data_IF_468337083476
#
_entry.id   IF_468337083476
#
_cell.length_a   1.000
_cell.length_b   1.000
_cell.length_c   1.000
_cell.angle_alpha   90.00
_cell.angle_beta   90.00
_cell.angle_gamma   90.00
#
_symmetry.space_group_name_H-M   'P 1'
#
loop_
_entity.id
_entity.type
_entity.pdbx_description
1 polymer ?
#
# COMPACT_ATOMS: atom_id res chain seq x y z
N UNK A 1 -50.83 -6.23 -7.49
CA UNK A 1 -51.99 -5.17 -7.06
C UNK A 1 -51.08 -5.05 -5.69
N UNK A 2 -49.71 -4.40 -5.65
CA UNK A 2 -49.29 -3.81 -4.40
C UNK A 2 -48.32 -2.74 -5.12
N UNK A 3 -48.62 -1.69 -4.51
CA UNK A 3 -47.67 0.03 -4.59
C UNK A 3 -46.89 0.15 -3.52
N UNK A 4 -45.72 0.21 -3.88
CA UNK A 4 -44.67 0.73 -2.51
C UNK A 4 -45.24 2.05 -1.91
N UNK A 5 -45.25 1.50 -0.80
CA UNK A 5 -45.81 2.70 0.80
C UNK A 5 -44.50 3.89 0.22
N UNK A 6 -44.71 4.84 -0.04
CA UNK A 6 -44.25 6.02 0.20
C UNK A 6 -44.06 6.60 1.28
N UNK A 7 -42.66 6.29 2.11
CA UNK A 7 -42.25 7.41 3.48
C UNK A 7 -42.20 8.55 3.57
N UNK A 8 -43.47 9.24 3.65
CA UNK A 8 -43.39 10.89 3.85
C UNK A 8 -42.76 10.53 5.66
N UNK A 9 -42.10 11.04 6.26
CA UNK A 9 -41.59 11.14 7.49
C UNK A 9 -41.53 12.64 7.11
N UNK A 10 -41.78 13.49 7.20
CA UNK A 10 -41.63 15.31 7.84
C UNK A 10 -41.25 15.26 8.89
N UNK A 11 -39.59 15.49 8.88
CA UNK A 11 -38.44 16.05 9.86
C UNK A 11 -39.03 17.24 10.30
N UNK A 12 -39.79 17.45 10.93
CA UNK A 12 -40.60 18.69 11.80
C UNK A 12 -39.60 19.36 12.63
N UNK A 13 -38.85 20.57 11.86
CA UNK A 13 -38.18 20.88 13.10
C UNK A 13 -38.32 22.19 13.59
N UNK A 14 -39.77 21.93 14.26
CA UNK A 14 -40.33 23.10 15.02
C UNK A 14 -39.66 23.04 16.49
N UNK A 15 -38.69 24.04 16.60
CA UNK A 15 -38.40 24.41 18.17
C UNK A 15 -37.68 25.64 17.94
N UNK A 16 -38.43 27.33 17.70
CA UNK A 16 -37.99 28.37 18.31
C UNK A 16 -37.78 29.09 19.57
N UNK A 17 -36.13 29.25 19.08
CA UNK A 17 -36.06 30.75 20.56
C UNK A 17 -35.87 31.40 20.31
N UNK A 18 -36.44 32.77 20.18
CA UNK A 18 -36.85 33.54 19.66
C UNK A 18 -35.55 34.51 21.00
N UNK A 19 -34.63 34.72 20.42
CA UNK A 19 -33.66 36.05 21.21
C UNK A 19 -33.62 37.25 20.67
N UNK A 20 -34.44 38.32 20.28
CA UNK A 20 -34.59 39.57 19.92
C UNK A 20 -33.52 40.26 20.70
N UNK A 21 -31.93 40.72 20.00
CA UNK A 21 -31.88 41.70 19.96
C UNK A 21 -31.26 42.89 19.28
N UNK A 22 -31.94 43.96 19.24
CA UNK A 22 -31.99 44.90 18.38
C UNK A 22 -30.28 45.69 19.09
N UNK A 23 -29.45 45.81 17.45
CA UNK A 23 -28.12 46.07 17.59
C UNK A 23 -28.16 47.05 16.32
N UNK A 24 -28.28 48.27 15.56
CA UNK A 24 -28.12 48.83 14.88
C UNK A 24 -26.93 48.99 14.70
N UNK A 25 -26.28 48.41 13.75
CA UNK A 25 -25.01 48.95 12.77
C UNK A 25 -25.33 49.67 11.54
N UNK A 26 -24.34 50.25 11.31
CA UNK A 26 -24.74 51.75 10.44
C UNK A 26 -24.51 50.83 9.21
N UNK A 27 -25.78 51.53 8.18
CA UNK A 27 -25.41 51.16 6.63
C UNK A 27 -24.46 52.03 6.27
N UNK A 28 -23.23 51.82 5.64
CA UNK A 28 -22.18 52.42 5.10
C UNK A 28 -22.71 52.74 3.75
N UNK A 29 -22.39 53.96 3.05
CA UNK A 29 -23.22 54.71 2.01
C UNK A 29 -22.37 53.97 0.70
N UNK A 30 -23.84 53.68 0.29
CA UNK A 30 -23.35 53.18 -1.54
C UNK A 30 -22.82 54.37 -2.45
N UNK A 31 -21.39 54.40 -2.52
CA UNK A 31 -20.55 54.96 -3.77
C UNK A 31 -21.09 54.87 -4.76
N UNK A 32 -22.01 55.04 -5.47
CA UNK A 32 -22.01 55.17 -7.34
C UNK A 32 -21.13 55.87 -7.86
N UNK A 33 -19.68 54.81 -8.06
CA UNK A 33 -18.73 55.34 -8.31
C UNK A 33 -19.14 55.11 -10.16
N UNK A 34 -19.55 55.71 -10.88
CA UNK A 34 -20.41 55.22 -12.11
C UNK A 34 -19.27 56.61 -12.96
N UNK A 35 -19.10 56.62 -14.24
CA UNK A 35 -18.45 56.93 -15.37
C UNK A 35 -16.95 58.46 -15.30
N UNK A 36 -16.03 57.31 -15.32
CA UNK A 36 -14.50 57.59 -15.10
C UNK A 36 -13.67 56.97 -16.33
N UNK A 37 -14.69 56.55 -17.26
CA UNK A 37 -14.08 55.28 -18.33
C UNK A 37 -13.83 56.69 -19.33
N UNK A 38 -12.89 57.42 -19.22
CA UNK A 38 -12.61 58.06 -20.59
C UNK A 38 -11.47 58.80 -20.66
N UNK A 39 -9.76 58.02 -20.07
CA UNK A 39 -8.96 58.74 -20.39
C UNK A 39 -8.01 57.73 -21.26
N UNK A 40 -8.10 58.93 -22.37
CA UNK A 40 -7.55 58.75 -23.59
C UNK A 40 -5.90 58.24 -23.40
N UNK A 41 -5.39 58.71 -22.64
CA UNK A 41 -4.25 58.91 -22.46
C UNK A 41 -3.69 57.69 -21.63
N UNK A 42 -4.57 56.19 -21.55
CA UNK A 42 -4.28 54.74 -20.88
C UNK A 42 -3.12 54.91 -22.12
N UNK A 43 -1.71 54.32 -20.91
CA UNK A 43 -0.54 53.38 -21.59
C UNK A 43 -0.98 52.07 -21.96
N UNK A 44 -1.34 51.92 -23.04
CA UNK A 44 -1.51 50.42 -23.45
C UNK A 44 -0.54 49.58 -23.02
N UNK A 45 -1.14 48.78 -22.34
CA UNK A 45 -1.02 47.93 -21.42
C UNK A 45 0.31 46.88 -21.85
N UNK A 46 1.35 47.24 -21.21
CA UNK A 46 2.98 46.66 -22.05
C UNK A 46 2.79 45.37 -20.11
N UNK A 47 1.73 45.09 -19.31
CA UNK A 47 1.98 44.89 -18.62
C UNK A 47 1.75 43.40 -18.50
N UNK A 48 2.48 42.59 -19.61
CA UNK A 48 2.68 41.13 -19.35
C UNK A 48 4.09 40.31 -19.28
N UNK A 49 4.79 41.77 -18.79
CA UNK A 49 6.36 41.09 -18.76
C UNK A 49 7.20 41.07 -17.47
N UNK A 50 6.16 42.27 -16.67
CA UNK A 50 7.49 42.65 -15.63
C UNK A 50 6.78 41.82 -14.34
N UNK A 51 5.61 41.51 -14.50
CA UNK A 51 4.76 40.71 -13.31
C UNK A 51 5.13 39.05 -13.40
N UNK A 52 5.19 38.94 -14.08
CA UNK A 52 5.62 37.58 -14.48
C UNK A 52 7.35 37.17 -13.86
N UNK A 53 7.82 37.79 -13.99
CA UNK A 53 9.28 37.73 -13.42
C UNK A 53 9.51 38.16 -11.75
N UNK A 54 8.51 38.51 -11.70
CA UNK A 54 8.18 39.09 -9.80
C UNK A 54 7.86 37.63 -9.19
N UNK A 55 6.58 37.49 -9.88
CA UNK A 55 6.01 36.20 -9.27
C UNK A 55 6.95 34.57 -9.35
N UNK A 56 7.48 34.99 -10.69
CA UNK A 56 8.65 33.49 -10.42
C UNK A 56 10.11 33.93 -9.40
N UNK A 57 10.25 35.23 -8.98
CA UNK A 57 10.91 34.86 -8.19
C UNK A 57 10.82 34.67 -6.37
N UNK A 58 9.25 35.07 -6.69
CA UNK A 58 8.64 34.81 -5.38
C UNK A 58 8.54 33.29 -5.45
N UNK A 59 8.24 33.03 -5.87
CA UNK A 59 8.20 31.01 -6.35
C UNK A 59 9.32 30.29 -6.24
N UNK A 60 10.52 31.07 -6.36
CA UNK A 60 11.39 30.21 -5.94
C UNK A 60 12.25 30.43 -4.49
N UNK A 61 12.21 31.62 -4.08
CA UNK A 61 12.09 31.82 -2.68
C UNK A 61 11.44 30.40 -1.71
N UNK A 62 9.92 30.42 -2.25
CA UNK A 62 9.27 29.59 -1.31
C UNK A 62 9.57 27.86 -1.29
N UNK A 63 10.09 28.20 -2.67
CA UNK A 63 10.45 26.30 -3.14
C UNK A 63 11.76 25.80 -1.94
N UNK A 64 13.08 27.02 -2.10
CA UNK A 64 13.68 27.17 -1.35
C UNK A 64 13.05 26.89 0.19
N UNK A 65 12.47 27.84 0.29
CA UNK A 65 12.38 27.45 2.04
C UNK A 65 11.76 26.23 2.75
N UNK A 66 10.89 25.68 1.40
CA UNK A 66 10.33 24.38 1.24
C UNK A 66 10.89 23.37 1.47
N UNK A 67 11.93 23.49 0.59
CA UNK A 67 13.36 22.03 0.52
C UNK A 67 13.89 22.82 1.64
N UNK A 68 14.70 23.46 2.41
CA UNK A 68 15.24 23.51 3.21
C UNK A 68 14.37 22.58 4.71
N UNK A 69 13.50 23.09 5.18
CA UNK A 69 12.40 22.14 5.99
C UNK A 69 12.66 21.04 5.99
N UNK A 70 11.96 20.42 4.46
CA UNK A 70 11.76 19.04 3.70
C UNK A 70 13.46 18.26 4.40
N UNK A 71 14.45 18.85 3.75
CA UNK A 71 15.69 18.44 4.37
C UNK A 71 16.22 18.39 6.12
N UNK A 72 15.41 19.37 6.32
CA UNK A 72 15.57 19.16 8.12
C UNK A 72 14.61 17.99 8.76
N UNK A 73 13.37 17.68 8.10
CA UNK A 73 12.87 16.95 8.55
C UNK A 73 13.27 15.34 8.27
N UNK A 74 13.75 15.21 6.96
CA UNK A 74 14.08 13.94 6.75
C UNK A 74 15.39 13.24 8.00
N UNK A 75 16.28 14.75 7.67
CA UNK A 75 17.76 14.39 9.00
C UNK A 75 16.65 14.03 10.19
N UNK A 76 15.58 14.67 10.65
CA UNK A 76 15.10 14.66 11.83
C UNK A 76 14.96 12.58 11.82
N UNK A 77 14.33 12.43 10.61
CA UNK A 77 13.68 10.51 10.58
C UNK A 77 14.57 9.94 10.90
N UNK A 78 15.80 10.37 9.94
CA UNK A 78 17.19 9.06 10.10
C UNK A 78 18.04 9.90 10.99
N UNK A 79 17.77 10.75 11.88
CA UNK A 79 18.63 10.39 13.43
C UNK A 79 17.41 9.53 14.47
N UNK A 80 16.21 9.55 14.23
CA UNK A 80 15.61 8.24 14.99
C UNK A 80 15.63 7.28 14.79
N UNK A 81 15.43 6.99 13.28
CA UNK A 81 15.87 5.60 12.31
C UNK A 81 17.25 4.94 13.05
N UNK A 82 18.16 5.60 13.34
CA UNK A 82 19.43 5.79 13.94
C UNK A 82 19.48 5.17 14.95
N UNK A 83 18.57 5.92 16.28
CA UNK A 83 18.76 5.67 17.40
C UNK A 83 17.74 4.32 17.87
N UNK A 84 16.65 3.86 17.06
CA UNK A 84 16.10 2.50 16.93
C UNK A 84 16.69 1.77 16.42
N UNK A 85 17.10 1.64 15.60
CA UNK A 85 18.40 0.44 15.46
C UNK A 85 19.31 0.37 16.37
N UNK A 86 20.30 1.33 16.32
CA UNK A 86 21.02 1.31 17.94
C UNK A 86 20.13 1.01 19.32
N UNK A 87 19.11 1.22 19.51
CA UNK A 87 18.43 1.02 20.64
C UNK A 87 17.96 -0.96 20.21
N UNK A 88 17.63 -1.26 19.31
CA UNK A 88 17.34 -2.89 18.77
C UNK A 88 18.83 -3.76 18.86
N UNK A 89 19.87 -3.29 18.29
CA UNK A 89 21.51 -3.89 18.41
C UNK A 89 21.75 -3.91 20.16
N UNK A 90 21.27 -2.98 20.78
CA UNK A 90 21.83 -2.82 22.36
C UNK A 90 20.21 -4.13 22.96
N UNK A 91 19.59 -3.79 22.38
CA UNK A 91 18.36 -5.12 22.81
C UNK A 91 18.94 -6.70 22.47
N UNK A 92 19.59 -6.97 21.23
CA UNK A 92 19.92 -8.33 20.83
C UNK A 92 21.11 -8.33 21.97
N UNK A 93 22.44 -7.51 21.57
CA UNK A 93 23.50 -7.40 22.61
C UNK A 93 22.61 -7.82 23.93
N UNK A 94 21.98 -7.30 24.60
CA UNK A 94 21.37 -7.92 26.03
C UNK A 94 20.57 -8.73 25.68
N UNK A 95 19.81 -9.01 24.84
CA UNK A 95 19.64 -10.47 24.93
C UNK A 95 20.73 -11.64 25.01
N UNK A 96 21.84 -11.27 24.01
CA UNK A 96 22.29 -12.76 24.33
C UNK A 96 23.17 -12.95 25.01
N UNK A 97 23.31 -11.08 25.83
CA UNK A 97 24.10 -11.34 27.13
C UNK A 97 23.33 -11.93 28.65
N UNK A 98 22.46 -12.03 28.40
CA UNK A 98 21.21 -12.50 29.59
C UNK A 98 21.08 -13.63 28.87
N UNK A 99 21.29 -14.03 27.95
CA UNK A 99 20.49 -15.97 27.25
C UNK A 99 20.87 -16.56 28.66
N UNK A 100 20.49 -17.94 29.46
CA UNK A 100 20.52 -18.20 30.53
C UNK A 100 21.69 -19.02 29.92
N UNK A 101 22.30 -19.29 28.88
CA UNK A 101 23.28 -20.21 28.61
C UNK A 101 24.76 -20.05 28.03
N UNK A 102 25.46 -19.31 28.37
CA UNK A 102 26.27 -18.69 28.06
C UNK A 102 27.39 -18.50 29.62
N UNK A 103 27.73 -19.93 30.19
CA UNK A 103 28.40 -19.55 30.81
C UNK A 103 29.34 -18.92 31.53
N UNK A 104 29.26 -18.00 32.50
CA UNK A 104 30.12 -16.58 32.68
C UNK A 104 31.43 -16.84 32.38
N UNK A 105 32.01 -15.88 31.58
CA UNK A 105 33.22 -16.04 31.25
C UNK A 105 33.91 -16.27 29.80
N UNK A 106 33.34 -17.55 29.42
CA UNK A 106 33.71 -17.72 28.25
C UNK A 106 33.42 -16.60 26.66
N UNK A 107 33.82 -16.03 26.24
CA UNK A 107 33.48 -15.03 25.26
C UNK A 107 33.05 -16.51 23.87
N UNK A 108 31.58 -16.67 23.45
CA UNK A 108 31.24 -17.55 22.92
C UNK A 108 31.53 -17.50 21.29
N UNK A 109 32.86 -18.34 21.16
CA UNK A 109 33.60 -18.58 20.05
C UNK A 109 31.98 -18.38 18.65
N UNK A 110 32.12 -17.70 17.78
CA UNK A 110 30.89 -17.11 17.33
C UNK A 110 30.73 -18.72 16.35
N UNK A 111 31.63 -19.59 16.38
CA UNK A 111 31.20 -21.30 15.87
C UNK A 111 30.51 -21.85 16.69
N UNK A 112 30.40 -21.86 17.80
CA UNK A 112 29.31 -22.27 18.86
C UNK A 112 27.82 -21.66 18.67
N UNK A 113 27.55 -20.40 18.70
CA UNK A 113 26.19 -19.89 18.17
C UNK A 113 25.94 -20.50 16.51
N UNK A 114 27.28 -20.49 15.53
CA UNK A 114 26.50 -21.24 14.09
C UNK A 114 26.43 -22.39 14.53
N UNK A 115 26.69 -23.20 15.36
CA UNK A 115 26.47 -24.43 15.60
C UNK A 115 24.81 -24.49 15.91
N UNK A 116 24.95 -24.06 17.32
CA UNK A 116 23.55 -23.88 18.06
C UNK A 116 22.38 -23.11 17.17
N UNK A 117 22.30 -22.50 15.74
CA UNK A 117 21.47 -22.17 15.25
C UNK A 117 21.00 -23.26 13.94
N UNK A 118 22.07 -23.72 13.74
CA UNK A 118 22.00 -24.66 12.51
C UNK A 118 21.41 -26.01 13.86
N UNK A 119 21.73 -26.34 14.64
CA UNK A 119 21.19 -27.02 15.88
C UNK A 119 19.44 -27.36 15.73
N UNK A 120 19.08 -25.83 15.82
CA UNK A 120 17.81 -25.39 16.67
C UNK A 120 16.92 -25.53 14.79
N UNK A 121 17.99 -25.04 13.81
CA UNK A 121 17.57 -25.32 12.04
C UNK A 121 17.06 -26.53 11.88
N UNK A 122 17.77 -27.38 11.82
CA UNK A 122 17.92 -28.85 12.21
C UNK A 122 16.36 -29.10 12.72
N UNK A 123 16.56 -28.77 13.81
CA UNK A 123 15.27 -29.27 15.12
C UNK A 123 14.15 -28.46 14.24
N UNK A 124 13.95 -27.61 14.05
CA UNK A 124 12.91 -26.84 13.10
C UNK A 124 12.10 -27.49 12.08
N UNK A 125 13.24 -27.94 11.11
CA UNK A 125 13.15 -28.95 9.98
C UNK A 125 12.53 -30.07 10.31
N UNK A 126 12.95 -30.77 11.35
CA UNK A 126 12.43 -31.86 11.47
C UNK A 126 10.49 -32.23 12.14
N UNK A 127 10.68 -30.89 12.68
CA UNK A 127 9.20 -30.34 13.51
C UNK A 127 8.30 -30.53 12.12
N UNK A 128 8.67 -29.68 11.38
CA UNK A 128 7.95 -29.27 10.11
C UNK A 128 7.36 -30.15 9.56
N UNK A 129 8.94 -31.90 9.13
CA UNK A 129 8.45 -32.58 8.97
C UNK A 129 7.26 -33.57 9.48
N UNK A 130 7.27 -33.65 10.49
CA UNK A 130 6.34 -34.35 11.44
C UNK A 130 4.96 -34.28 11.28
N UNK A 131 5.09 -32.65 11.32
CA UNK A 131 3.90 -31.87 11.05
C UNK A 131 3.24 -32.33 10.01
N UNK A 132 3.60 -32.41 8.39
CA UNK A 132 3.36 -32.78 7.46
C UNK A 132 2.75 -33.74 7.48
N UNK A 133 3.56 -34.61 7.96
CA UNK A 133 3.33 -36.70 8.31
C UNK A 133 2.13 -36.25 8.75
N UNK A 134 1.74 -35.40 9.76
CA UNK A 134 0.79 -35.71 10.63
C UNK A 134 -0.52 -35.25 9.88
N UNK A 135 -0.55 -33.91 9.26
CA UNK A 135 -1.80 -33.49 7.86
C UNK A 135 -2.19 -34.46 7.05
N UNK A 136 -1.06 -35.46 6.77
CA UNK A 136 -1.20 -36.09 5.87
C UNK A 136 -1.91 -37.54 6.19
N UNK A 137 -1.91 -38.16 7.31
CA UNK A 137 -2.53 -39.05 8.04
C UNK A 137 -4.06 -38.75 8.58
N UNK A 138 -4.02 -36.91 8.95
CA UNK A 138 -5.40 -36.90 9.31
C UNK A 138 -6.45 -36.80 7.86
N UNK A 139 -5.42 -36.03 7.19
CA UNK A 139 -6.52 -36.14 5.92
C UNK A 139 -7.23 -37.76 5.61
N UNK A 140 -6.03 -38.31 5.35
CA UNK A 140 -6.78 -39.48 5.37
C UNK A 140 -7.65 -40.46 5.96
N UNK A 141 -7.53 -40.02 7.15
CA UNK A 141 -8.86 -40.29 8.25
C UNK A 141 -10.05 -39.80 7.72
N UNK A 142 -10.03 -38.66 7.30
CA UNK A 142 -11.08 -38.01 7.14
C UNK A 142 -12.05 -38.98 5.93
N UNK A 143 -10.79 -39.07 5.18
CA UNK A 143 -11.60 -39.58 3.77
C UNK A 143 -11.89 -41.18 4.21
N UNK A 144 -11.43 -41.88 5.15
CA UNK A 144 -11.86 -43.43 5.32
C UNK A 144 -13.23 -43.08 6.31
N UNK A 145 -13.20 -42.02 6.90
CA UNK A 145 -14.20 -41.99 8.12
C UNK A 145 -15.34 -41.07 6.90
N UNK A 146 -15.84 -40.55 5.95
CA UNK A 146 -16.54 -40.28 4.91
C UNK A 146 -17.26 -41.78 4.05
N UNK A 147 -16.02 -42.62 3.96
CA UNK A 147 -16.54 -43.92 2.94
C UNK A 147 -17.70 -44.44 3.81
N UNK A 148 -17.08 -44.63 5.42
CA UNK A 148 -17.82 -45.81 5.83
C UNK A 148 -19.12 -45.04 6.63
N UNK A 149 -18.99 -43.62 6.56
CA UNK A 149 -20.70 -43.17 6.52
C UNK A 149 -21.63 -43.12 5.36
N UNK A 150 -21.28 -43.37 4.29
CA UNK A 150 -21.95 -43.48 3.09
C UNK A 150 -22.18 -44.93 2.86
N UNK A 151 -21.31 -45.92 3.47
CA UNK A 151 -21.23 -47.32 3.61
C UNK A 151 -23.20 -47.85 4.68
N UNK A 152 -22.62 -46.98 5.60
CA UNK A 152 -23.52 -47.05 6.55
C UNK A 152 -25.09 -46.59 5.83
N UNK A 153 -25.22 -45.82 5.48
CA UNK A 153 -26.40 -45.18 4.51
C UNK A 153 -26.99 -46.22 3.53
N UNK A 154 -25.71 -46.44 2.79
CA UNK A 154 -26.32 -47.57 1.71
C UNK A 154 -27.37 -48.93 2.36
N UNK A 155 -26.51 -49.33 3.39
CA UNK A 155 -27.22 -50.40 4.03
C UNK A 155 -28.00 -50.46 5.12
N UNK A 156 -28.59 -49.15 5.23
CA UNK A 156 -29.61 -48.70 6.04
C UNK A 156 -30.39 -48.43 4.63
N UNK A 157 -30.95 -48.23 3.48
CA UNK A 157 -31.60 -47.62 2.53
C UNK A 157 -31.95 -49.27 1.77
N UNK A 158 -31.11 -50.17 2.05
CA UNK A 158 -31.25 -51.60 1.56
C UNK A 158 -32.23 -52.25 2.62
N UNK A 159 -31.89 -52.23 3.93
CA UNK A 159 -32.66 -52.26 4.65
C UNK A 159 -34.17 -52.20 4.31
N UNK A 160 -34.11 -51.08 4.29
CA UNK A 160 -35.83 -50.25 3.91
C UNK A 160 -36.59 -51.34 2.94
N UNK A 161 -35.45 -50.87 2.07
CA UNK A 161 -36.52 -51.51 0.77
C UNK A 161 -36.44 -53.31 0.75
N UNK A 162 -35.75 -53.90 1.73
CA UNK A 162 -36.17 -55.63 2.07
C UNK A 162 -37.33 -55.35 2.35
N UNK A 163 -37.37 -54.53 3.80
CA UNK A 163 -38.50 -54.54 4.50
C UNK A 163 -40.03 -54.05 3.95
N UNK A 164 -39.74 -53.26 2.67
CA UNK A 164 -41.32 -53.05 2.40
C UNK A 164 -41.69 -54.19 0.73
N UNK A 165 -40.37 -54.94 0.25
CA UNK A 165 -40.91 -55.92 -0.21
C UNK A 165 -41.40 -57.23 0.99
N UNK A 166 -41.03 -57.59 1.98
CA UNK A 166 -41.70 -58.24 2.97
C UNK A 166 -43.16 -58.16 2.85
N UNK A 167 -43.70 -56.90 3.24
CA UNK A 167 -45.05 -56.62 2.78
C UNK A 167 -45.76 -57.56 2.28
N UNK A 168 -46.89 -58.37 2.50
CA UNK A 168 -47.24 -59.34 1.84
C UNK A 168 -48.26 -59.08 0.56
N UNK A 169 -47.79 -59.82 -0.72
CA UNK A 169 -49.13 -58.96 -2.15
C UNK A 169 -50.25 -59.92 -1.49
N UNK A 170 -50.31 -60.52 -0.72
CA UNK A 170 -51.38 -61.50 -1.01
C UNK A 170 -52.61 -60.71 -0.20
N UNK A 171 -53.01 -59.50 -0.68
CA UNK A 171 -54.11 -58.24 0.12
C UNK A 171 -55.16 -58.68 -1.10
N UNK A 172 -54.37 -58.85 -3.07
CA UNK A 172 -54.95 -59.35 -3.91
C UNK A 172 -55.64 -60.15 -4.25
N UNK A 173 -55.21 -61.35 -3.36
CA UNK A 173 -55.86 -62.45 -3.61
C UNK A 173 -56.67 -63.03 -2.76
N UNK A 174 -57.07 -61.85 -1.94
CA UNK A 174 -57.92 -62.42 -0.59
C UNK A 174 -59.48 -61.34 -1.33
N UNK A 175 -59.51 -60.26 -2.12
CA UNK A 175 -60.43 -59.69 -2.96
C UNK A 175 -60.99 -60.50 -4.36
N UNK A 176 -60.22 -61.81 -4.79
CA UNK A 176 -61.01 -62.46 -5.59
C UNK A 176 -62.07 -63.56 -4.65
N UNK A 177 -62.00 -64.10 -3.65
CA UNK A 177 -62.80 -65.19 -3.42
C UNK A 177 -63.71 -64.48 -2.30
N UNK A 178 -64.30 -63.16 -2.38
CA UNK A 178 -65.61 -62.77 -1.79
C UNK A 178 -66.59 -61.98 -2.47
N UNK A 179 -67.85 -62.42 -2.60
CA UNK A 179 -68.58 -61.33 -3.38
C UNK A 179 -68.78 -60.37 -3.62
N UNK A 180 -68.98 -59.05 -4.27
CA UNK A 180 -68.59 -58.22 -4.70
C UNK A 180 -69.59 -57.39 -3.65
N UNK A 181 -70.41 -57.65 -3.34
CA UNK A 181 -71.62 -57.19 -1.55
C UNK A 181 -71.20 -57.27 -0.49
N UNK A 182 -70.70 -58.84 -0.40
CA UNK A 182 -70.27 -58.80 1.11
C UNK A 182 -68.61 -58.50 1.51
N UNK A 183 -68.04 -57.93 0.38
CA UNK A 183 -66.58 -57.36 0.18
C UNK A 183 -67.39 -56.15 0.36
N UNK A 184 -67.95 -55.79 -0.23
CA UNK A 184 -68.28 -54.15 0.28
C UNK A 184 -68.54 -54.17 1.63
N UNK A 185 -69.34 -54.87 1.83
CA UNK A 185 -69.73 -54.46 3.61
C UNK A 185 -68.76 -54.99 4.32
N UNK A 186 -67.80 -56.06 4.27
CA UNK A 186 -66.69 -56.23 4.86
C UNK A 186 -65.73 -55.41 5.41
N UNK A 187 -65.41 -54.62 3.83
CA UNK A 187 -64.94 -53.36 3.37
C UNK A 187 -65.57 -52.14 4.47
N UNK A 188 -66.54 -51.78 4.77
CA UNK A 188 -67.30 -50.91 5.18
C UNK A 188 -66.68 -51.12 7.12
N UNK A 189 -67.26 -52.38 7.26
CA UNK A 189 -66.94 -53.17 8.36
C UNK A 189 -65.51 -52.85 8.55
N UNK A 190 -64.78 -53.20 8.33
CA UNK A 190 -63.19 -53.22 8.31
C UNK A 190 -62.64 -51.47 8.69
N UNK A 191 -63.22 -50.95 7.66
CA UNK A 191 -63.10 -49.26 7.72
C UNK A 191 -63.62 -48.59 9.23
N UNK A 192 -64.46 -49.20 9.61
CA UNK A 192 -65.45 -48.36 10.69
C UNK A 192 -64.91 -49.16 11.45
N UNK A 193 -64.36 -50.23 12.04
CA UNK A 193 -63.73 -50.60 12.89
C UNK A 193 -62.20 -50.08 12.80
N UNK A 194 -61.62 -50.08 11.72
CA UNK A 194 -59.84 -49.51 12.19
C UNK A 194 -60.48 -47.93 12.35
N UNK A 195 -61.49 -47.12 12.31
CA UNK A 195 -61.79 -45.73 12.45
C UNK A 195 -61.63 -46.07 13.71
N UNK A 196 -62.44 -46.44 14.89
CA UNK A 196 -63.01 -46.86 15.90
C UNK A 196 -61.55 -47.11 16.60
N UNK A 197 -60.79 -48.06 16.22
CA UNK A 197 -59.96 -48.74 16.76
C UNK A 197 -58.82 -47.58 16.73
N UNK A 198 -58.50 -46.65 16.25
CA UNK A 198 -57.72 -45.39 15.44
C UNK A 198 -58.37 -44.60 16.77
N UNK A 199 -59.68 -44.48 16.82
CA UNK A 199 -60.81 -43.10 17.81
C UNK A 199 -60.22 -43.84 19.51
N UNK A 200 -59.94 -44.97 19.33
CA UNK A 200 -60.11 -45.61 20.53
C UNK A 200 -58.51 -45.25 21.06
N UNK A 201 -57.59 -45.59 20.43
CA UNK A 201 -56.07 -45.10 20.72
C UNK A 201 -56.02 -43.98 20.57
N UNK A 202 -56.38 -43.24 19.85
CA UNK A 202 -55.99 -41.32 19.81
C UNK A 202 -57.00 -41.06 21.40
N UNK A 203 -57.96 -41.72 22.02
CA UNK A 203 -58.63 -41.15 22.97
C UNK A 203 -57.79 -41.70 24.33
N UNK A 204 -57.18 -43.25 24.09
CA UNK A 204 -56.44 -43.76 25.15
C UNK A 204 -55.06 -42.96 25.55
N UNK A 205 -54.47 -42.19 24.20
CA UNK A 205 -52.95 -41.42 24.29
C UNK A 205 -53.39 -40.39 24.61
N UNK A 206 -54.44 -39.77 24.46
CA UNK A 206 -55.35 -38.35 24.97
C UNK A 206 -55.37 -38.38 26.82
N UNK A 207 -56.23 -40.07 27.20
CA UNK A 207 -56.24 -40.01 28.17
C UNK A 207 -54.88 -40.38 29.17
N UNK A 208 -53.82 -40.72 28.47
CA UNK A 208 -52.63 -41.04 29.03
C UNK A 208 -52.06 -39.69 28.81
N UNK A 209 -51.60 -38.89 27.81
CA UNK A 209 -51.24 -37.23 28.14
C UNK A 209 -52.25 -36.41 28.74
N UNK A 210 -53.13 -36.44 29.09
CA UNK A 210 -54.22 -35.47 30.36
C UNK A 210 -54.02 -36.30 31.49
N UNK A 211 -53.45 -37.47 32.06
CA UNK A 211 -53.11 -38.08 33.18
C UNK A 211 -51.63 -38.03 33.68
N UNK A 212 -50.46 -37.48 32.28
CA UNK A 212 -49.19 -36.81 32.54
C UNK A 212 -49.38 -35.53 33.47
N UNK A 213 -49.32 -35.97 34.74
CA UNK A 213 -49.95 -34.43 35.59
C UNK A 213 -47.93 -34.65 35.70
N UNK A 214 -47.66 -32.83 35.95
CA UNK A 214 -46.27 -32.28 35.86
C UNK A 214 -46.31 -32.51 37.35
N UNK A 215 -47.10 -32.93 38.21
CA UNK A 215 -46.64 -33.37 39.72
C UNK A 215 -46.57 -34.46 40.69
N UNK A 216 -46.99 -35.68 38.82
CA UNK A 216 -46.45 -37.07 39.31
C UNK A 216 -44.77 -37.27 39.64
N UNK A 217 -44.59 -38.34 39.67
CA UNK A 217 -42.97 -38.62 40.04
C UNK A 217 -42.15 -38.83 38.89
N UNK A 218 -42.98 -38.86 37.90
CA UNK A 218 -42.75 -39.51 36.42
C UNK A 218 -42.54 -37.88 36.24
N UNK A 219 -43.01 -36.97 35.76
CA UNK A 219 -43.72 -35.81 35.09
C UNK A 219 -42.75 -34.78 35.96
N UNK A 220 -42.73 -34.71 37.41
CA UNK A 220 -41.35 -34.17 37.51
C UNK A 220 -39.87 -34.29 37.33
N UNK A 221 -40.07 -35.01 37.25
CA UNK A 221 -38.35 -35.90 36.67
C UNK A 221 -38.44 -35.44 35.26
N UNK A 222 -39.27 -36.05 33.84
CA UNK A 222 -39.51 -35.01 32.94
C UNK A 222 -39.31 -33.32 32.42
N UNK A 223 -39.93 -32.99 33.77
CA UNK A 223 -39.84 -31.24 33.54
C UNK A 223 -38.16 -30.62 34.20
N UNK A 224 -37.91 -31.40 35.11
CA UNK A 224 -36.26 -31.26 35.50
C UNK A 224 -35.51 -31.38 34.67
N UNK A 225 -35.46 -32.94 33.62
CA UNK A 225 -34.49 -32.94 32.49
C UNK A 225 -35.28 -31.82 31.26
N UNK A 226 -36.23 -31.72 31.11
CA UNK A 226 -36.22 -30.91 29.83
C UNK A 226 -35.99 -29.34 30.28
N UNK A 227 -35.32 -29.20 31.87
CA UNK A 227 -35.16 -27.91 32.20
C UNK A 227 -33.85 -28.01 31.84
N UNK A 228 -33.05 -28.97 32.39
CA UNK A 228 -31.36 -29.36 32.26
C UNK A 228 -31.33 -28.98 30.78
N UNK A 229 -32.00 -29.60 29.51
CA UNK A 229 -31.69 -29.72 28.75
C UNK A 229 -31.96 -28.24 27.76
N UNK A 230 -32.88 -27.76 28.31
CA UNK A 230 -33.11 -26.35 27.96
C UNK A 230 -31.97 -25.35 27.76
N UNK A 231 -31.94 -25.61 29.05
CA UNK A 231 -29.98 -24.91 29.90
C UNK A 231 -28.87 -25.31 29.16
N UNK A 232 -28.29 -26.39 28.84
CA UNK A 232 -27.70 -27.12 28.06
C UNK A 232 -27.62 -26.39 26.60
N UNK A 233 -28.91 -26.55 26.03
CA UNK A 233 -29.18 -25.98 24.68
C UNK A 233 -28.90 -24.44 24.57
N UNK A 234 -29.52 -23.84 25.53
CA UNK A 234 -29.39 -22.32 25.22
C UNK A 234 -27.33 -21.98 25.56
N UNK A 235 -26.55 -22.97 26.48
CA UNK A 235 -25.36 -23.03 26.76
C UNK A 235 -24.46 -23.22 25.64
N UNK A 236 -25.15 -24.14 24.91
CA UNK A 236 -24.15 -24.58 23.49
C UNK A 236 -24.89 -23.12 22.39
N UNK A 237 -25.76 -23.14 22.33
CA UNK A 237 -26.21 -21.46 21.74
C UNK A 237 -25.43 -20.25 21.89
N UNK A 238 -25.08 -19.98 22.98
CA UNK A 238 -24.23 -19.10 23.60
C UNK A 238 -22.96 -19.36 23.51
N UNK A 239 -21.93 -20.42 23.47
CA UNK A 239 -21.04 -20.75 23.25
C UNK A 239 -20.58 -20.56 21.82
N UNK A 240 -21.41 -21.11 20.96
CA UNK A 240 -21.30 -21.26 19.27
C UNK A 240 -21.18 -20.07 18.96
N UNK A 241 -22.04 -19.11 19.49
CA UNK A 241 -22.29 -17.25 19.05
C UNK A 241 -21.13 -16.32 19.47
N UNK A 242 -21.28 -16.56 20.74
CA UNK A 242 -20.09 -15.91 21.70
C UNK A 242 -18.09 -16.34 20.84
N UNK A 243 -18.36 -17.62 21.13
CA UNK A 243 -16.44 -18.05 20.44
C UNK A 243 -16.60 -17.86 19.41
N UNK A 244 -17.36 -17.66 17.91
CA UNK A 244 -16.96 -17.78 16.73
C UNK A 244 -17.09 -16.03 16.95
N UNK A 245 -17.94 -15.36 17.44
CA UNK A 245 -18.18 -14.10 17.25
C UNK A 245 -16.79 -13.16 18.29
N UNK A 246 -16.22 -14.25 18.90
CA UNK A 246 -15.08 -13.23 18.94
C UNK A 246 -13.99 -13.64 18.39
N UNK A 247 -13.46 -14.78 17.57
CA UNK A 247 -12.81 -15.54 16.78
C UNK A 247 -12.51 -14.40 16.00
N UNK A 248 -13.22 -14.14 15.30
CA UNK A 248 -14.31 -12.91 14.08
C UNK A 248 -13.70 -11.91 14.34
N UNK A 249 -13.83 -11.08 15.79
CA UNK A 249 -13.44 -9.91 16.41
C UNK A 249 -12.16 -9.98 16.37
N UNK A 250 -11.10 -11.35 16.86
CA UNK A 250 -9.88 -11.67 16.64
C UNK A 250 -9.08 -10.91 15.05
N UNK A 251 -9.89 -11.63 14.73
CA UNK A 251 -9.35 -11.95 13.14
C UNK A 251 -9.58 -10.45 12.12
N UNK A 252 -10.88 -9.88 12.39
CA UNK A 252 -10.93 -8.49 12.15
C UNK A 252 -9.67 -7.44 12.78
N UNK A 253 -9.73 -7.50 13.71
CA UNK A 253 -9.00 -6.60 14.40
C UNK A 253 -7.24 -7.20 13.88
N UNK A 254 -6.90 -8.17 14.12
CA UNK A 254 -5.59 -8.37 13.23
C UNK A 254 -5.57 -7.71 11.88
N UNK A 255 -6.19 -8.15 11.08
CA UNK A 255 -6.77 -7.55 9.40
C UNK A 255 -6.26 -5.87 9.31
N UNK A 256 -7.21 -5.60 10.63
CA UNK A 256 -7.13 -3.83 10.64
C UNK A 256 -5.44 -3.43 11.00
N UNK A 257 -5.13 -4.15 11.89
CA UNK A 257 -3.49 -3.72 12.03
C UNK A 257 -2.26 -4.20 10.57
N UNK A 258 -2.70 -5.03 10.23
CA UNK A 258 -1.81 -5.38 9.01
C UNK A 258 -2.29 -4.69 7.74
N UNK A 259 -3.55 -4.40 7.39
CA UNK A 259 -3.86 -3.10 6.67
C UNK A 259 -3.66 -1.85 7.24
N UNK A 260 -3.32 -1.12 8.55
CA UNK A 260 -2.53 0.10 9.10
C UNK A 260 -1.13 0.24 8.58
N UNK A 261 -0.49 -1.20 8.89
CA UNK A 261 0.84 -1.74 8.45
C UNK A 261 1.63 -1.42 7.26
N UNK A 262 0.41 -1.80 6.01
CA UNK A 262 0.84 -1.54 4.39
C UNK A 262 0.63 0.10 4.25
N UNK A 263 -0.42 0.06 4.67
CA UNK A 263 -0.46 1.74 4.78
C UNK A 263 0.65 2.72 4.86
N UNK A 264 1.18 2.39 6.03
CA UNK A 264 2.31 3.43 6.61
C UNK A 264 3.42 3.13 5.45
N UNK A 265 3.87 1.39 5.22
CA UNK A 265 4.58 0.92 4.45
C UNK A 265 4.62 1.60 2.91
N UNK A 266 3.41 1.85 2.21
CA UNK A 266 3.01 2.54 1.52
C UNK A 266 3.26 4.08 1.21
N UNK A 267 3.13 4.66 2.54
CA UNK A 267 3.26 6.29 2.30
C UNK A 267 4.63 6.52 2.56
N UNK A 268 5.40 5.86 3.68
CA UNK A 268 6.87 5.94 3.34
C UNK A 268 7.73 5.39 1.93
N UNK A 269 7.31 4.62 1.35
CA UNK A 269 7.32 4.42 -0.12
C UNK A 269 7.47 5.46 -1.39
N UNK A 270 5.84 6.09 -0.63
CA UNK A 270 5.88 7.40 -1.47
C UNK A 270 6.71 8.77 -1.28
N UNK A 271 7.01 8.90 -0.08
CA UNK A 271 8.07 10.09 0.81
C UNK A 271 9.29 9.49 -0.08
N UNK A 272 9.88 8.39 -0.07
CA UNK A 272 10.81 8.11 -0.72
C UNK A 272 11.36 8.45 -2.20
N UNK A 273 10.22 7.91 -3.25
CA UNK A 273 10.52 8.31 -4.21
C UNK A 273 10.37 9.92 -4.55
N UNK A 274 9.08 10.36 -3.80
CA UNK A 274 9.37 12.16 -4.08
C UNK A 274 10.56 12.50 -3.59
N UNK A 275 11.46 12.16 -2.58
CA UNK A 275 12.66 12.39 -2.04
C UNK A 275 13.79 11.93 -3.48
N UNK A 276 13.74 10.73 -4.19
CA UNK A 276 14.17 10.37 -5.29
C UNK A 276 14.13 11.66 -6.48
N UNK A 277 12.51 11.99 -6.77
CA UNK A 277 12.51 12.70 -7.62
C UNK A 277 13.03 14.07 -7.77
N UNK A 278 13.39 14.79 -6.59
CA UNK A 278 13.64 16.02 -5.88
C UNK A 278 14.83 15.99 -6.22
N UNK A 279 15.41 14.83 -5.94
CA UNK A 279 17.30 14.67 -5.99
C UNK A 279 17.48 14.64 -7.40
N UNK A 280 16.74 13.83 -8.58
CA UNK A 280 16.59 13.77 -9.97
C UNK A 280 16.62 15.09 -10.33
N UNK A 281 15.56 16.05 -9.95
CA UNK A 281 15.24 17.00 -10.80
C UNK A 281 16.47 18.29 -10.36
N UNK A 282 17.05 17.69 -9.53
CA UNK A 282 18.18 18.86 -9.14
C UNK A 282 19.47 19.04 -9.71
N UNK A 283 19.75 17.38 -10.01
CA UNK A 283 21.39 16.62 -10.63
C UNK A 283 21.03 17.28 -12.12
N UNK A 284 19.64 17.44 -12.51
CA UNK A 284 19.25 17.51 -14.11
C UNK A 284 19.55 19.39 -14.07
N UNK A 285 19.00 19.76 -13.41
CA UNK A 285 19.59 21.49 -13.67
C UNK A 285 21.48 21.32 -12.99
N UNK A 286 21.62 20.98 -12.22
CA UNK A 286 23.28 20.57 -12.08
C UNK A 286 24.14 20.62 -13.25
N UNK A 287 23.38 19.60 -14.17
CA UNK A 287 23.86 19.50 -15.02
C UNK A 287 24.04 19.98 -16.23
N UNK A 288 22.81 20.71 -16.42
CA UNK A 288 22.31 22.00 -17.07
C UNK A 288 23.22 23.23 -16.90
N UNK A 289 23.53 23.42 -15.77
CA UNK A 289 24.56 25.00 -15.34
C UNK A 289 26.04 24.57 -15.39
N UNK A 290 26.22 22.97 -15.34
CA UNK A 290 27.76 22.72 -15.79
C UNK A 290 27.90 22.34 -17.45
N UNK A 291 26.65 22.20 -18.26
CA UNK A 291 26.86 22.48 -19.91
C UNK A 291 26.93 23.52 -19.98
N UNK A 292 26.28 24.45 -19.33
CA UNK A 292 26.60 26.34 -19.72
C UNK A 292 27.50 27.04 -19.65
N UNK A 293 28.50 26.10 -18.26
CA UNK A 293 29.87 26.73 -17.96
C UNK A 293 31.20 26.13 -18.94
N UNK A 294 30.82 24.92 -19.51
CA UNK A 294 31.27 24.34 -20.60
C UNK A 294 31.76 24.95 -21.80
N UNK A 295 30.14 25.41 -21.85
CA UNK A 295 30.37 25.95 -22.88
C UNK A 295 30.81 27.67 -23.48
N UNK A 296 30.59 28.12 -22.02
CA UNK A 296 31.31 29.48 -21.71
C UNK A 296 32.55 29.23 -21.65
N UNK A 297 33.72 28.42 -20.95
CA UNK A 297 34.92 28.28 -21.59
C UNK A 297 35.43 27.79 -22.47
N UNK A 298 34.64 26.92 -23.55
CA UNK A 298 35.02 27.01 -25.05
C UNK A 298 34.94 27.94 -25.88
N UNK A 299 34.08 28.62 -25.38
CA UNK A 299 34.16 30.28 -26.43
C UNK A 299 34.78 30.49 -25.93
N UNK A 300 35.88 30.78 -24.65
CA UNK A 300 36.47 31.31 -24.05
C UNK A 300 38.13 31.45 -24.70
N UNK A 301 38.25 29.82 -24.46
CA UNK A 301 39.14 29.22 -25.44
C UNK A 301 39.46 29.32 -26.82
N UNK A 302 38.76 29.55 -27.25
CA UNK A 302 38.57 29.80 -28.83
C UNK A 302 38.63 31.26 -28.90
N UNK A 303 38.38 32.06 -28.08
CA UNK A 303 38.33 33.00 -28.08
C UNK A 303 40.43 33.71 -27.92
N UNK A 304 40.75 33.30 -26.44
CA UNK A 304 42.26 32.91 -26.76
C UNK A 304 42.99 32.77 -27.73
N UNK A 305 42.65 31.20 -28.36
CA UNK A 305 43.11 31.07 -29.56
C UNK A 305 43.62 31.76 -30.69
N UNK A 306 42.52 32.87 -30.95
CA UNK A 306 42.37 33.49 -32.19
C UNK A 306 42.98 34.98 -31.65
N UNK A 307 43.19 35.04 -30.56
CA UNK A 307 44.24 36.19 -30.06
C UNK A 307 45.18 35.95 -30.04
N UNK A 308 46.02 34.21 -29.61
CA UNK A 308 47.34 33.82 -29.88
C UNK A 308 47.92 33.93 -31.39
N UNK A 309 46.76 33.21 -32.22
CA UNK A 309 47.03 33.57 -33.78
C UNK A 309 46.90 34.76 -34.19
N UNK A 310 46.29 35.67 -33.75
CA UNK A 310 46.62 37.19 -34.24
C UNK A 310 47.85 38.15 -33.93
N UNK A 311 48.58 37.44 -32.79
CA UNK A 311 49.87 37.67 -32.05
C UNK A 311 51.03 37.36 -32.29
N UNK A 312 50.74 36.03 -32.95
CA UNK A 312 51.77 35.16 -33.71
C UNK A 312 51.97 35.75 -35.54
N UNK A 313 50.99 36.70 -36.02
CA UNK A 313 50.70 37.03 -37.07
C UNK A 313 51.43 38.44 -37.14
N UNK A 314 51.36 39.22 -35.87
CA UNK A 314 51.98 40.55 -35.59
C UNK A 314 53.50 40.27 -35.30
N UNK A 315 53.55 38.99 -34.54
CA UNK A 315 55.08 38.96 -34.37
C UNK A 315 55.89 38.52 -35.86
N UNK A 316 55.30 38.11 -36.66
CA UNK A 316 55.91 37.57 -37.96
C UNK A 316 55.72 38.84 -38.86
N UNK A 317 55.30 39.64 -39.17
CA UNK A 317 55.10 40.82 -39.45
C UNK A 317 56.07 42.00 -38.88
N UNK A 318 56.50 41.97 -37.57
CA UNK A 318 57.20 42.57 -36.66
C UNK A 318 58.90 42.17 -37.10
N UNK A 319 59.13 41.38 -37.34
CA UNK A 319 60.44 40.24 -37.49
C UNK A 319 60.58 40.67 -39.27
N UNK A 320 59.79 40.43 -39.87
CA UNK A 320 59.65 40.89 -41.25
C UNK A 320 60.44 42.34 -41.36
N UNK A 321 59.77 43.37 -41.17
CA UNK A 321 59.61 44.97 -40.56
C UNK A 321 61.18 45.29 -39.98
N UNK A 322 61.80 44.36 -39.03
CA UNK A 322 62.80 44.76 -38.47
C UNK A 322 64.15 43.88 -39.62
N UNK A 323 63.72 42.75 -40.39
CA UNK A 323 64.62 42.19 -41.06
C UNK A 323 64.81 42.96 -42.74
N UNK A 324 63.99 43.92 -43.13
CA UNK A 324 64.23 44.47 -44.30
C UNK A 324 64.94 46.01 -43.49
N UNK A 325 64.68 46.22 -42.22
CA UNK A 325 65.15 47.38 -41.98
C UNK A 325 66.81 47.20 -41.89
N UNK A 326 66.88 46.59 -41.08
CA UNK A 326 68.51 45.74 -41.22
C UNK A 326 68.96 45.36 -42.55
N UNK A 327 67.98 44.93 -43.26
CA UNK A 327 68.75 45.00 -45.02
C UNK A 327 69.18 46.21 -45.34
N UNK A 328 68.08 47.33 -45.25
CA UNK A 328 68.27 48.98 -45.31
C UNK A 328 69.52 49.60 -44.77
N UNK A 329 69.84 49.16 -43.95
CA UNK A 329 70.68 49.83 -43.40
C UNK A 329 72.02 49.17 -43.63
N UNK A 330 71.97 47.46 -43.86
CA UNK A 330 73.73 46.93 -44.59
C UNK A 330 73.58 48.25 -45.36
N UNK A 331 72.55 48.11 -46.65
CA UNK A 331 72.61 49.01 -48.03
C UNK A 331 73.30 49.98 -48.11
N UNK A 332 72.28 51.13 -46.94
CA UNK A 332 73.33 52.09 -46.42
C UNK A 332 74.88 52.38 -46.46
N UNK A 333 74.89 51.31 -45.33
CA UNK A 333 76.30 50.80 -44.78
C UNK A 333 77.33 51.05 -46.16
N UNK A 334 77.19 50.20 -46.86
CA UNK A 334 77.87 49.57 -48.29
C UNK A 334 77.67 50.98 -49.00
N UNK A 335 76.58 51.95 -49.49
CA UNK A 335 76.85 53.04 -50.39
C UNK A 335 77.75 54.03 -49.57
N UNK A 336 77.63 53.91 -48.40
CA UNK A 336 78.67 55.22 -47.56
C UNK A 336 79.77 54.58 -47.45
N UNK A 337 80.71 53.16 -47.52
CA UNK A 337 81.58 52.60 -48.07
C UNK A 337 82.35 52.64 -49.23
N UNK A 338 81.20 53.16 -49.89
CA UNK A 338 82.02 53.13 -51.72
C UNK A 338 82.06 54.42 -51.97
N UNK A 339 81.52 55.75 -51.13
CA UNK A 339 81.61 56.97 -50.95
C UNK A 339 82.47 57.49 -50.88
N UNK A 340 83.41 56.38 -49.28
CA UNK A 340 84.49 57.19 -49.07
C UNK A 340 85.66 56.32 -49.72
N UNK A 341 85.44 55.52 -50.34
CA UNK A 341 86.27 54.89 -51.60
C UNK A 341 86.65 56.20 -52.71
N UNK A 342 85.26 56.06 -53.62
CA UNK A 342 85.12 57.34 -54.62
C UNK A 342 85.98 58.62 -53.91
N UNK A 343 85.72 59.43 -52.79
CA UNK A 343 86.28 60.33 -52.42
C UNK A 343 87.55 60.27 -52.10
N UNK A 344 87.80 58.50 -51.70
CA UNK A 344 89.71 58.50 -51.42
C UNK A 344 90.29 58.51 -52.50
N UNK A 345 89.86 57.46 -53.80
CA UNK A 345 90.57 57.72 -55.38
C UNK A 345 90.74 58.75 -55.61
N UNK A 346 89.35 60.08 -55.83
CA UNK A 346 89.85 61.13 -55.90
C UNK A 346 90.81 62.31 -55.56
N UNK A 347 91.61 61.99 -54.20
CA UNK A 347 92.95 62.68 -53.70
C UNK A 347 94.11 61.83 -54.59
N UNK A 348 94.14 60.27 -54.35
CA UNK A 348 94.96 59.64 -55.05
C UNK A 348 95.16 60.15 -56.77
N UNK A 349 94.27 60.54 -57.27
CA UNK A 349 94.90 60.92 -58.41
C UNK A 349 95.55 62.16 -58.63
N UNK A 350 95.51 62.76 -57.53
CA UNK A 350 96.10 64.44 -57.41
C UNK A 350 97.71 63.85 -57.30
N UNK A 351 98.22 62.56 -56.73
CA UNK A 351 99.45 62.48 -56.21
C UNK A 351 99.83 61.66 -57.22
N UNK A 352 99.75 61.22 -58.74
CA UNK A 352 100.24 60.33 -59.45
C UNK A 352 100.29 61.42 -60.50
N UNK A 353 100.41 62.69 -60.74
CA UNK A 353 100.82 63.76 -61.48
C UNK A 353 102.18 64.39 -60.86
N UNK A 354 102.95 63.72 -60.89
CA UNK A 354 104.59 63.99 -60.28
C UNK A 354 105.23 64.66 -61.48
#
# INVERSE_FOLDING_TARGET
MASPTHFDDDFDFGGGFGGRHSGNKRSSPDYDDEDYDNDPFAPKKAITKAEEASGVTTGMILSLRESLQNCKDTLATCQNELEAAKSEIQSWHSTLKNQPSILAGITPEPKMLINYLQALKSSEESLREQLEKAKKKEAAFIVTFAKREQEIAELKSAVRDLKVQLKPPSMQARRLLLDPAVHEEFTRLKNLVEEKDKKVKELQDNIAAVSFTPQSKMGKMLMAKCRTLQEENEEIGNQASEGKMHELGMKLALQKSQNSQLRNQFEGLQKHMEGLTNDVERSNEMVLMLQEKLEEKDRQIQRLKHEIKQKNLEDQRLKHELQQKNLEDQRLKHELQQKNLEDGNDNNAGEAAN
#
